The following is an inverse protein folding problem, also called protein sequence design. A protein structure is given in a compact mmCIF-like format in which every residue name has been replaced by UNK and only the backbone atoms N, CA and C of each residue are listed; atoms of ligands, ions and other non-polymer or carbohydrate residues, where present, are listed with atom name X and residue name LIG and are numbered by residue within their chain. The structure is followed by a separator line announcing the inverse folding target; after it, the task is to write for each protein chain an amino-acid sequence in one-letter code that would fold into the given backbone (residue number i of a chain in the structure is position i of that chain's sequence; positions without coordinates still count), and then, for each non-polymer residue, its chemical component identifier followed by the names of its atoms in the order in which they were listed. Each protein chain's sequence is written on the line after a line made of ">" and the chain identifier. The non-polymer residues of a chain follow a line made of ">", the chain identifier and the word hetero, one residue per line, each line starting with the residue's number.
data_IF_345969099553
#
_entry.id   IF_345969099553
#
_cell.length_a   1.000
_cell.length_b   1.000
_cell.length_c   1.000
_cell.angle_alpha   90.00
_cell.angle_beta   90.00
_cell.angle_gamma   90.00
#
_symmetry.space_group_name_H-M   'P 1'
#
loop_
_entity.id
_entity.type
_entity.pdbx_description
1 polymer ?
#
# COMPACT_ATOMS: atom_id res chain seq x y z
N UNK A 1 32.85 37.76 41.25
CA UNK A 1 32.21 37.39 39.96
C UNK A 1 32.49 36.06 39.65
N UNK A 2 31.28 35.20 40.31
CA UNK A 2 30.73 34.14 40.03
C UNK A 2 30.39 33.96 38.48
N UNK A 3 31.05 33.31 37.53
CA UNK A 3 30.79 32.61 36.20
C UNK A 3 29.76 31.57 36.67
N UNK A 4 28.76 31.76 36.26
CA UNK A 4 27.27 30.75 36.21
C UNK A 4 27.25 30.05 34.59
N UNK A 5 28.37 29.39 34.67
CA UNK A 5 28.53 28.24 33.43
C UNK A 5 26.89 27.45 33.38
N UNK A 6 25.92 27.91 33.10
CA UNK A 6 24.87 27.42 33.17
C UNK A 6 24.91 26.37 32.35
N UNK A 7 25.21 24.81 32.98
CA UNK A 7 25.50 23.36 32.39
C UNK A 7 24.11 23.64 31.27
N UNK A 8 23.75 23.54 30.16
CA UNK A 8 23.07 23.62 28.84
C UNK A 8 22.78 21.63 29.07
N UNK A 9 21.30 22.00 29.73
CA UNK A 9 20.59 20.29 29.91
C UNK A 9 19.87 20.32 28.73
N UNK A 10 20.51 19.63 27.48
CA UNK A 10 20.04 18.96 26.25
C UNK A 10 19.12 17.83 26.70
N UNK A 11 17.82 18.03 27.05
CA UNK A 11 16.87 16.79 27.11
C UNK A 11 16.58 16.20 25.87
N UNK A 12 16.12 14.83 25.93
CA UNK A 12 16.24 14.15 24.33
C UNK A 12 16.81 13.61 24.20
N UNK A 13 18.16 13.54 24.06
CA UNK A 13 19.29 13.41 23.07
C UNK A 13 19.56 11.94 23.11
N UNK A 14 19.16 10.94 23.53
CA UNK A 14 18.58 9.68 23.17
C UNK A 14 17.69 9.33 22.21
N UNK A 15 16.86 9.92 22.93
CA UNK A 15 15.62 9.92 21.74
C UNK A 15 15.45 10.47 20.09
N UNK A 16 16.44 11.38 20.24
CA UNK A 16 16.62 12.02 19.03
C UNK A 16 17.78 11.05 18.09
N UNK A 17 18.44 10.57 19.13
CA UNK A 17 20.15 9.88 18.39
C UNK A 17 19.20 8.64 18.04
N UNK A 18 17.89 7.86 18.77
CA UNK A 18 17.01 6.83 17.91
C UNK A 18 16.64 6.98 16.73
N UNK A 19 15.82 8.21 16.77
CA UNK A 19 15.33 8.76 15.74
C UNK A 19 16.14 8.89 14.40
N UNK A 20 17.17 9.24 14.70
CA UNK A 20 18.53 9.53 13.63
C UNK A 20 19.01 8.55 13.35
N UNK A 21 18.57 7.20 13.68
CA UNK A 21 19.60 6.15 13.89
C UNK A 21 18.78 5.36 12.83
N UNK A 22 17.34 5.58 13.37
CA UNK A 22 16.37 4.77 12.25
C UNK A 22 15.59 5.45 11.00
N UNK A 23 15.78 7.04 10.76
CA UNK A 23 16.06 7.50 9.38
C UNK A 23 16.93 6.75 8.52
N UNK A 24 18.70 7.42 9.25
CA UNK A 24 19.58 6.60 8.67
C UNK A 24 19.33 5.10 8.16
N UNK A 25 18.86 4.33 9.04
CA UNK A 25 18.59 2.93 8.45
C UNK A 25 17.20 2.63 7.34
N UNK A 26 16.84 3.96 7.28
CA UNK A 26 15.85 3.82 6.15
C UNK A 26 16.42 3.98 4.42
N UNK A 27 17.57 4.51 4.60
CA UNK A 27 18.24 4.69 3.35
C UNK A 27 19.70 3.57 2.91
N UNK A 28 19.35 2.43 3.71
CA UNK A 28 20.38 1.24 3.58
C UNK A 28 18.77 -0.02 2.73
N UNK A 29 19.31 -0.58 1.87
CA UNK A 29 18.54 -1.78 1.69
C UNK A 29 18.18 -2.89 2.78
N UNK A 30 17.52 -3.60 2.66
CA UNK A 30 17.58 -4.71 3.69
C UNK A 30 18.07 -5.98 3.60
N UNK A 31 19.01 -5.79 2.25
CA UNK A 31 19.97 -7.02 1.99
C UNK A 31 20.99 -6.30 0.76
N UNK A 32 22.25 -6.77 0.16
CA UNK A 32 22.68 -6.42 -0.85
C UNK A 32 21.97 -6.71 -1.84
N UNK A 33 22.13 -5.49 -2.86
CA UNK A 33 21.10 -6.03 -3.90
C UNK A 33 22.06 -5.89 -4.80
N UNK A 34 21.98 -6.55 -5.97
CA UNK A 34 22.97 -6.99 -7.21
C UNK A 34 23.10 -5.79 -8.07
N UNK A 35 24.35 -5.32 -8.61
CA UNK A 35 25.30 -4.32 -8.93
C UNK A 35 24.74 -4.38 -10.23
N UNK A 36 24.32 -3.38 -10.92
CA UNK A 36 24.18 -2.61 -12.37
C UNK A 36 25.85 -2.70 -13.04
N UNK A 37 26.32 -3.35 -13.66
CA UNK A 37 27.99 -3.53 -14.49
C UNK A 37 27.12 -3.10 -15.61
N UNK A 38 28.15 -1.60 -15.71
CA UNK A 38 28.15 -0.80 -17.19
C UNK A 38 29.52 -1.59 -18.05
N UNK A 39 29.60 -2.01 -19.02
CA UNK A 39 30.89 -2.49 -19.95
C UNK A 39 32.03 -0.61 -20.18
N UNK A 40 33.24 -0.93 -20.00
CA UNK A 40 33.76 0.00 -20.09
C UNK A 40 34.76 0.26 -21.51
N UNK A 41 34.22 1.17 -21.90
CA UNK A 41 34.62 1.28 -23.22
C UNK A 41 36.72 0.72 -23.57
N UNK A 42 36.91 0.13 -24.64
CA UNK A 42 38.66 -0.30 -24.91
C UNK A 42 39.15 0.76 -25.74
N UNK A 43 40.16 1.12 -26.03
CA UNK A 43 40.70 2.20 -26.70
C UNK A 43 41.10 1.11 -27.75
N UNK A 44 40.60 1.41 -29.33
CA UNK A 44 40.56 0.73 -30.62
C UNK A 44 41.68 1.80 -31.36
N UNK A 45 41.93 2.57 -31.19
CA UNK A 45 42.89 3.34 -32.08
C UNK A 45 44.03 2.43 -32.34
N UNK A 46 44.58 1.41 -32.08
CA UNK A 46 45.88 0.92 -32.78
C UNK A 46 45.27 -0.68 -33.19
N UNK A 47 43.59 -0.99 -32.92
CA UNK A 47 43.32 -2.34 -33.28
C UNK A 47 42.80 -2.14 -34.95
N UNK A 48 43.43 -3.07 -35.73
CA UNK A 48 43.13 -3.43 -36.82
C UNK A 48 42.25 -4.54 -37.10
N UNK A 49 41.37 -4.91 -37.82
CA UNK A 49 40.64 -6.09 -37.43
C UNK A 49 40.74 -6.44 -36.17
N UNK A 50 40.12 -6.18 -35.07
CA UNK A 50 40.67 -7.21 -33.65
C UNK A 50 39.77 -8.09 -34.17
N UNK A 51 40.31 -9.10 -34.12
CA UNK A 51 39.44 -10.64 -33.86
C UNK A 51 40.09 -11.32 -32.10
N UNK A 52 40.50 -10.72 -31.06
CA UNK A 52 40.52 -11.26 -29.83
C UNK A 52 39.98 -9.70 -28.98
N UNK A 53 39.71 -10.16 -28.01
CA UNK A 53 38.81 -9.04 -26.72
C UNK A 53 39.76 -8.57 -26.57
N UNK A 54 40.19 -7.27 -26.31
CA UNK A 54 41.23 -6.76 -24.99
C UNK A 54 40.80 -6.20 -23.87
N UNK A 55 39.50 -6.46 -23.93
CA UNK A 55 38.98 -6.34 -22.18
C UNK A 55 40.03 -6.70 -21.22
N UNK A 56 40.29 -6.16 -20.37
CA UNK A 56 41.26 -6.56 -19.35
C UNK A 56 40.41 -7.34 -18.54
N UNK A 57 40.63 -8.73 -17.70
CA UNK A 57 39.93 -9.48 -17.38
C UNK A 57 39.97 -8.90 -15.26
N UNK A 58 39.04 -9.23 -14.76
CA UNK A 58 38.58 -8.18 -13.22
C UNK A 58 39.73 -9.21 -12.53
N UNK A 59 40.34 -7.98 -11.92
CA UNK A 59 41.55 -9.35 -10.43
C UNK A 59 40.51 -9.79 -9.54
N UNK A 60 39.36 -9.27 -9.14
CA UNK A 60 38.19 -9.89 -8.12
C UNK A 60 37.15 -10.42 -8.68
N UNK A 61 37.08 -11.40 -7.59
CA UNK A 61 35.93 -12.73 -8.45
C UNK A 61 34.26 -11.55 -7.60
N UNK A 62 33.40 -12.44 -8.91
CA UNK A 62 31.76 -11.60 -8.49
C UNK A 62 31.40 -12.00 -7.65
N UNK A 63 30.95 -11.35 -7.00
CA UNK A 63 29.76 -12.01 -6.00
C UNK A 63 28.94 -12.50 -6.11
N UNK A 64 28.24 -13.42 -5.56
CA UNK A 64 26.61 -14.13 -5.72
C UNK A 64 26.09 -13.24 -5.33
N UNK A 65 24.49 -13.06 -5.76
CA UNK A 65 23.87 -12.05 -5.05
C UNK A 65 22.34 -13.43 -4.74
N UNK A 66 21.46 -12.80 -4.28
CA UNK A 66 20.13 -13.89 -4.00
C UNK A 66 19.01 -12.92 -5.29
N UNK A 67 18.19 -13.74 -5.90
CA UNK A 67 17.17 -13.12 -6.79
C UNK A 67 16.43 -11.61 -5.91
N UNK A 68 16.14 -10.70 -6.39
CA UNK A 68 15.36 -9.54 -5.62
C UNK A 68 14.19 -10.13 -6.30
N UNK A 69 13.63 -9.86 -4.66
CA UNK A 69 11.85 -10.00 -4.61
C UNK A 69 11.53 -8.46 -3.80
N UNK A 70 10.97 -7.66 -4.34
CA UNK A 70 9.91 -6.55 -3.12
C UNK A 70 9.55 -7.11 -2.32
N UNK A 71 8.80 -8.03 -2.14
CA UNK A 71 8.09 -8.52 -1.13
C UNK A 71 8.86 -9.28 0.50
N UNK A 72 10.31 -9.25 0.21
CA UNK A 72 11.03 -9.38 0.93
C UNK A 72 12.31 -8.32 1.20
N UNK A 73 12.38 -7.91 0.20
CA UNK A 73 13.63 -7.03 0.15
C UNK A 73 13.49 -5.23 -0.20
N UNK A 74 13.38 -4.57 0.84
CA UNK A 74 13.08 -3.43 0.79
C UNK A 74 14.00 -2.82 0.16
N UNK A 75 13.85 -2.07 -0.73
CA UNK A 75 14.77 -1.00 -1.70
C UNK A 75 14.17 0.49 -1.56
N UNK A 76 15.09 1.39 -0.60
CA UNK A 76 15.26 3.05 -0.67
C UNK A 76 15.55 3.58 -1.93
N UNK A 77 16.41 3.15 -2.73
CA UNK A 77 17.07 3.59 -3.85
C UNK A 77 16.08 4.18 -4.94
N UNK A 78 16.52 3.98 -6.21
CA UNK A 78 15.47 3.82 -7.31
C UNK A 78 14.61 3.52 -7.30
N UNK A 79 13.74 3.92 -8.17
CA UNK A 79 12.20 2.68 -8.90
C UNK A 79 12.41 2.08 -10.02
N UNK A 80 13.96 1.61 -10.23
CA UNK A 80 14.35 0.31 -10.95
C UNK A 80 15.31 -0.37 -10.20
N UNK A 81 14.57 -1.58 -9.77
CA UNK A 81 14.91 -2.56 -8.73
C UNK A 81 15.86 -3.36 -9.61
N UNK A 82 17.14 -4.06 -9.05
CA UNK A 82 17.72 -4.75 -9.66
C UNK A 82 16.87 -5.90 -11.05
N UNK A 83 17.94 -6.45 -12.00
CA UNK A 83 17.12 -6.66 -13.24
C UNK A 83 16.58 -8.11 -13.08
N UNK A 84 17.40 -8.94 -11.83
CA UNK A 84 16.93 -10.24 -11.60
C UNK A 84 15.83 -10.27 -10.98
N UNK A 85 15.41 -9.03 -10.48
CA UNK A 85 13.85 -9.58 -9.94
C UNK A 85 12.89 -9.29 -10.98
N UNK A 86 12.27 -8.87 -12.20
CA UNK A 86 12.21 -8.82 -13.04
C UNK A 86 12.49 -10.31 -13.95
N UNK A 87 13.68 -10.11 -14.36
CA UNK A 87 14.03 -11.08 -15.52
C UNK A 87 13.10 -12.85 -14.84
N UNK A 88 13.13 -12.92 -13.64
CA UNK A 88 12.25 -14.36 -12.53
C UNK A 88 11.26 -14.12 -12.84
N UNK A 89 10.05 -12.94 -12.88
CA UNK A 89 9.04 -12.67 -12.60
C UNK A 89 8.16 -12.51 -13.76
N UNK A 90 9.27 -12.03 -15.19
CA UNK A 90 8.32 -11.64 -16.60
C UNK A 90 6.86 -11.43 -16.66
N UNK A 91 6.74 -12.79 -16.22
CA UNK A 91 5.18 -13.28 -16.64
C UNK A 91 3.94 -12.16 -15.93
N UNK A 92 4.24 -11.82 -14.41
CA UNK A 92 3.71 -11.32 -13.03
C UNK A 92 3.65 -10.11 -14.03
N UNK A 93 5.15 -9.40 -14.44
CA UNK A 93 5.69 -8.00 -14.48
C UNK A 93 4.29 -7.94 -15.99
N UNK A 94 4.82 -8.45 -16.73
CA UNK A 94 3.85 -8.44 -18.43
C UNK A 94 2.22 -8.74 -17.40
N UNK A 95 1.57 -9.42 -16.57
CA UNK A 95 0.35 -9.42 -16.51
C UNK A 95 0.28 -7.94 -16.14
N UNK A 96 0.69 -7.65 -14.78
CA UNK A 96 0.71 -5.88 -14.17
C UNK A 96 0.77 -5.25 -15.36
N UNK A 97 1.57 -5.15 -16.19
CA UNK A 97 1.78 -4.42 -18.03
C UNK A 97 0.04 -4.24 -18.46
N UNK A 98 -0.33 -5.48 -18.38
CA UNK A 98 -1.69 -5.81 -19.00
C UNK A 98 -1.26 -5.74 -20.64
N UNK A 99 0.00 -6.61 -20.98
CA UNK A 99 0.86 -6.49 -22.32
C UNK A 99 0.14 -8.62 -22.92
N UNK A 100 -0.77 -8.95 -22.21
CA UNK A 100 -1.00 -10.30 -22.99
C UNK A 100 -2.63 -10.09 -23.03
N UNK A 101 -3.10 -9.08 -22.61
CA UNK A 101 -4.69 -8.15 -23.08
C UNK A 101 -4.35 -7.40 -24.54
N UNK A 102 -5.41 -8.17 -25.20
CA UNK A 102 -5.67 -7.45 -26.60
C UNK A 102 -6.67 -5.86 -26.78
N UNK A 103 -5.77 -5.46 -27.23
CA UNK A 103 -6.02 -3.87 -27.45
C UNK A 103 -7.24 -3.38 -27.78
N UNK A 104 -8.17 -3.41 -26.86
CA UNK A 104 -10.08 -3.23 -26.46
C UNK A 104 -10.58 -2.05 -25.95
N UNK A 105 -11.06 -1.58 -26.26
CA UNK A 105 -11.76 -0.24 -25.63
C UNK A 105 -12.95 -1.42 -24.58
N UNK A 106 -12.65 -1.50 -23.15
CA UNK A 106 -13.15 -2.26 -22.45
C UNK A 106 -12.88 -2.81 -21.21
N UNK A 107 -13.05 -2.95 -19.84
CA UNK A 107 -12.73 -2.77 -18.56
C UNK A 107 -11.38 -4.08 -18.78
N UNK A 108 -11.37 -5.42 -19.83
CA UNK A 108 -10.81 -6.13 -19.88
C UNK A 108 -9.13 -6.15 -20.19
N UNK A 109 -9.27 -5.09 -20.50
CA UNK A 109 -7.97 -4.84 -21.39
C UNK A 109 -7.21 -4.16 -20.65
N UNK A 110 -7.44 -3.89 -19.37
CA UNK A 110 -6.49 -3.77 -17.75
C UNK A 110 -6.51 -4.73 -17.26
N UNK A 111 -5.25 -4.70 -16.37
CA UNK A 111 -5.16 -5.60 -15.12
C UNK A 111 -5.76 -4.69 -14.02
N UNK A 112 -6.54 -5.73 -13.61
CA UNK A 112 -7.12 -4.96 -12.42
C UNK A 112 -7.33 -6.25 -11.09
N UNK A 113 -6.80 -5.52 -9.75
CA UNK A 113 -6.38 -6.62 -8.92
C UNK A 113 -7.52 -6.89 -8.04
N UNK A 114 -7.63 -7.90 -7.39
CA UNK A 114 -8.16 -8.23 -6.62
C UNK A 114 -8.72 -7.06 -5.28
N UNK A 115 -10.22 -7.10 -5.10
CA UNK A 115 -10.59 -6.84 -4.33
C UNK A 115 -10.17 -6.53 -2.81
N UNK A 116 -9.29 -7.93 -2.25
CA UNK A 116 -8.43 -8.57 -1.26
C UNK A 116 -7.18 -8.40 -1.28
N UNK A 117 -7.03 -7.69 -2.18
CA UNK A 117 -5.86 -6.94 -2.40
C UNK A 117 -4.98 -5.88 -1.32
N UNK A 118 -3.59 -5.96 -1.00
CA UNK A 118 -3.22 -4.71 -0.21
C UNK A 118 -3.20 -3.27 -0.62
N UNK A 119 -3.42 -3.06 -1.80
CA UNK A 119 -4.37 -1.51 -2.48
C UNK A 119 -5.50 -1.09 -2.49
N UNK A 120 -6.68 -2.42 -1.95
CA UNK A 120 -8.07 -2.16 -1.32
C UNK A 120 -8.18 -2.47 -0.45
N UNK A 121 -7.79 -3.57 0.36
CA UNK A 121 -8.01 -3.98 1.81
C UNK A 121 -6.44 -3.40 1.83
N UNK A 122 -6.29 -2.26 3.30
CA UNK A 122 -5.19 -2.20 4.29
C UNK A 122 -6.25 -2.78 5.66
N UNK A 123 -5.35 -3.76 6.09
CA UNK A 123 -5.90 -4.30 7.43
C UNK A 123 -5.24 -3.30 8.26
N UNK A 124 -5.90 -2.34 9.19
CA UNK A 124 -5.10 -1.93 9.70
C UNK A 124 -5.01 -2.28 11.07
N UNK A 125 -4.31 -2.89 11.67
CA UNK A 125 -3.92 -3.29 12.96
C UNK A 125 -3.91 -2.80 14.21
N UNK A 126 -5.29 -2.65 14.86
CA UNK A 126 -5.57 -1.33 15.52
C UNK A 126 -4.69 -2.04 17.43
N UNK A 127 -4.07 -1.17 17.85
CA UNK A 127 -3.60 -1.47 19.43
C UNK A 127 -5.38 -1.63 20.12
N UNK A 128 -5.17 -3.01 21.03
CA UNK A 128 -6.33 -2.78 22.04
C UNK A 128 -6.12 -1.75 22.86
N UNK A 129 -6.60 -0.56 23.12
CA UNK A 129 -6.84 0.60 23.84
C UNK A 129 -8.18 -0.07 24.36
N UNK A 130 -8.20 0.63 25.80
CA UNK A 130 -9.16 1.16 26.40
C UNK A 130 -10.02 2.26 25.63
N UNK A 131 -11.00 2.28 24.99
CA UNK A 131 -11.94 3.40 24.75
C UNK A 131 -12.68 4.03 26.03
N UNK A 132 -12.11 5.20 26.16
CA UNK A 132 -12.46 6.18 27.15
C UNK A 132 -13.88 6.51 27.41
N UNK A 133 -14.71 6.56 25.91
CA UNK A 133 -15.95 6.84 25.58
C UNK A 133 -17.14 5.46 25.60
N UNK A 134 -17.74 5.10 26.82
CA UNK A 134 -18.65 3.99 26.85
C UNK A 134 -19.47 4.31 25.54
N UNK A 135 -20.17 5.28 25.75
CA UNK A 135 -21.09 5.16 24.05
C UNK A 135 -20.68 5.42 22.66
N UNK A 136 -19.05 5.35 22.24
CA UNK A 136 -19.37 5.72 21.31
C UNK A 136 -19.25 4.76 19.82
N UNK A 137 -19.54 3.34 20.30
CA UNK A 137 -19.76 2.47 19.61
C UNK A 137 -21.11 1.85 19.92
N UNK A 138 -22.17 2.78 20.78
CA UNK A 138 -22.95 2.42 21.29
C UNK A 138 -24.70 2.44 19.77
N UNK A 139 -24.62 1.21 19.31
CA UNK A 139 -26.23 1.77 18.23
C UNK A 139 -27.04 1.67 19.18
N UNK A 140 -27.72 2.79 19.20
CA UNK A 140 -29.43 2.72 19.39
C UNK A 140 -30.36 2.30 18.33
N UNK A 141 -30.23 0.79 18.61
CA UNK A 141 -31.29 0.15 17.49
C UNK A 141 -33.03 0.90 18.69
N UNK A 142 -33.24 1.50 17.79
CA UNK A 142 -35.06 2.12 17.73
C UNK A 142 -35.66 0.55 17.57
N UNK A 143 -36.70 0.90 18.24
CA UNK A 143 -38.18 -0.74 18.07
C UNK A 143 -38.70 -0.65 16.76
N UNK A 144 -38.93 -1.10 16.18
CA UNK A 144 -39.73 -1.24 14.62
C UNK A 144 -41.37 -0.02 15.63
N UNK A 145 -41.14 0.78 15.00
CA UNK A 145 -42.09 1.94 15.46
C UNK A 145 -43.15 2.26 14.12
N UNK A 146 -44.45 1.16 14.02
CA UNK A 146 -45.56 1.49 12.96
C UNK A 146 -46.26 2.57 13.85
N UNK A 147 -46.79 3.54 12.82
CA UNK A 147 -47.46 5.11 12.73
C UNK A 147 -48.73 4.47 12.43
N UNK A 148 -49.17 3.31 12.07
CA UNK A 148 -50.64 3.29 11.68
C UNK A 148 -50.95 2.16 12.78
N UNK A 149 -51.84 2.64 13.65
CA UNK A 149 -52.37 1.87 14.80
C UNK A 149 -53.56 1.58 14.58
N UNK A 150 -53.95 2.14 13.61
CA UNK A 150 -55.64 1.67 12.80
C UNK A 150 -55.42 0.62 11.84
N UNK A 151 -54.17 0.78 11.20
CA UNK A 151 -54.21 -0.72 10.62
C UNK A 151 -55.05 -0.25 9.08
N UNK A 152 -55.32 0.59 8.69
CA UNK A 152 -55.47 1.44 7.67
C UNK A 152 -54.53 1.24 6.54
N UNK A 153 -55.14 1.51 4.93
CA UNK A 153 -54.46 1.26 3.79
C UNK A 153 -53.56 0.28 3.43
N UNK A 154 -54.30 -0.89 3.24
CA UNK A 154 -54.01 -2.53 3.22
C UNK A 154 -53.89 -2.49 1.51
N UNK A 155 -55.30 -2.02 1.09
CA UNK A 155 -55.69 -2.27 -0.23
C UNK A 155 -54.64 -1.85 -1.50
N UNK A 156 -54.54 -2.22 -2.55
CA UNK A 156 -53.39 -2.12 -3.80
C UNK A 156 -54.50 -0.81 -4.15
N UNK A 157 -55.80 -0.81 -4.18
CA UNK A 157 -56.66 -0.02 -5.28
C UNK A 157 -57.90 0.66 -4.08
N UNK A 158 -58.49 1.64 -4.60
CA UNK A 158 -59.49 2.24 -3.67
C UNK A 158 -59.15 2.61 -1.86
N UNK A 159 -57.86 2.84 -1.44
CA UNK A 159 -57.65 3.50 -0.60
C UNK A 159 -57.49 4.32 0.27
N UNK A 160 -58.78 5.40 0.10
CA UNK A 160 -58.78 6.54 0.85
C UNK A 160 -58.91 6.86 2.12
N UNK A 161 -57.33 6.83 2.27
CA UNK A 161 -57.05 6.65 4.14
C UNK A 161 -57.89 7.80 4.89
N UNK A 162 -58.15 8.81 4.19
CA UNK A 162 -59.43 9.55 4.96
C UNK A 162 -60.74 9.13 5.35
N UNK A 163 -61.16 8.53 4.00
CA UNK A 163 -62.60 8.29 4.55
C UNK A 163 -62.68 6.38 5.20
N UNK A 164 -61.44 5.53 5.19
CA UNK A 164 -61.34 4.58 6.18
C UNK A 164 -61.47 4.91 7.60
N UNK A 165 -60.30 6.11 7.72
CA UNK A 165 -60.65 6.68 8.95
C UNK A 165 -61.55 6.85 10.10
N UNK A 166 -62.66 7.88 9.09
CA UNK A 166 -63.79 8.49 9.49
C UNK A 166 -64.92 7.12 9.90
N UNK A 167 -64.60 5.73 9.24
CA UNK A 167 -65.79 4.74 9.06
C UNK A 167 -65.04 4.13 10.06
N UNK A 168 -63.85 4.07 11.18
CA UNK A 168 -63.06 3.05 12.06
C UNK A 168 -63.60 3.65 13.38
N UNK A 169 -64.22 2.94 14.25
CA UNK A 169 -63.58 3.45 15.83
C UNK A 169 -62.66 3.22 16.45
N UNK A 170 -61.85 3.47 15.47
CA UNK A 170 -60.42 3.06 16.44
C UNK A 170 -59.82 5.21 17.08
N UNK A 171 -59.48 5.06 18.13
CA UNK A 171 -59.45 6.72 18.74
C UNK A 171 -57.77 6.62 19.09
N UNK A 172 -57.77 7.42 17.93
CA UNK A 172 -55.76 8.21 18.28
C UNK A 172 -55.65 9.15 19.38
N UNK A 173 -55.44 8.63 20.52
CA UNK A 173 -54.60 9.71 21.05
C UNK A 173 -53.25 9.95 20.35
#
# INVERSE_FOLDING_TARGET
>A
MSNVFETLNVCNIEYDNELNLRLSARNEPSRPLQPQFSIRPVSTKYALLPVVDTVISSSVPLDTYPIYQPGQVFNPGNNMAPWSGFATNIDVESTLRSQFMALQRNEQSVYIPSSDSDMYENPVYGRPEQQPFPGLFQHASFQSFNPNTCNVGKDLFHNPTREQRLNLNCNQR
#
